data_IF_478426990132
#
_entry.id   IF_478426990132
#
_cell.length_a   1.000
_cell.length_b   1.000
_cell.length_c   1.000
_cell.angle_alpha   90.00
_cell.angle_beta   90.00
_cell.angle_gamma   90.00
#
_symmetry.space_group_name_H-M   'P 1'
#
loop_
_entity.id
_entity.type
_entity.pdbx_description
1 polymer ?
#
# COMPACT_ATOMS: atom_id res chain seq x y z
N UNK A 1 11.67 10.58 16.15
CA UNK A 1 12.27 9.69 15.62
C UNK A 1 11.10 9.42 14.63
N UNK A 2 11.91 9.14 13.36
CA UNK A 2 10.92 8.53 12.09
C UNK A 2 10.36 7.40 12.21
N UNK A 3 8.64 7.36 11.85
CA UNK A 3 8.05 6.45 12.31
C UNK A 3 7.24 6.44 11.06
N UNK A 4 7.00 5.38 10.95
CA UNK A 4 5.51 4.74 10.11
C UNK A 4 4.51 3.84 10.78
N UNK A 5 3.52 3.74 9.91
CA UNK A 5 2.66 2.33 10.68
C UNK A 5 2.45 2.00 9.47
N UNK A 6 2.22 -0.02 9.15
CA UNK A 6 1.36 -0.17 8.40
C UNK A 6 0.29 -0.89 8.27
N UNK A 7 -1.21 -0.50 8.47
CA UNK A 7 -2.51 -1.00 8.50
C UNK A 7 -2.60 -2.10 7.62
N UNK A 8 -2.75 -3.51 7.66
CA UNK A 8 -2.86 -4.69 7.13
C UNK A 8 -4.44 -5.58 7.42
N UNK A 9 -5.35 -5.66 6.53
CA UNK A 9 -6.33 -6.44 6.48
C UNK A 9 -6.87 -7.17 5.28
N UNK A 10 -7.38 -8.33 5.63
CA UNK A 10 -7.77 -9.20 4.65
C UNK A 10 -9.54 -9.23 4.08
N UNK A 11 -9.49 -8.33 3.45
CA UNK A 11 -10.83 -7.82 2.56
C UNK A 11 -11.42 -9.09 2.42
N UNK A 12 -11.14 -10.21 2.38
CA UNK A 12 -12.03 -11.74 2.22
C UNK A 12 -12.93 -11.80 3.33
N UNK A 13 -12.43 -11.70 4.60
CA UNK A 13 -13.16 -11.75 5.84
C UNK A 13 -14.42 -11.13 5.95
N UNK A 14 -14.51 -10.04 4.94
CA UNK A 14 -15.38 -9.06 5.17
C UNK A 14 -16.87 -9.85 4.06
N UNK A 15 -18.14 -9.88 5.08
CA UNK A 15 -19.54 -10.36 3.95
C UNK A 15 -19.99 -9.38 3.70
N UNK A 16 -21.19 -9.96 2.64
CA UNK A 16 -22.02 -8.59 2.18
C UNK A 16 -22.92 -7.81 2.56
N UNK A 17 -23.13 -7.80 4.13
CA UNK A 17 -23.37 -6.59 5.39
C UNK A 17 -22.53 -5.97 5.47
N UNK A 18 -21.40 -6.17 5.84
CA UNK A 18 -19.84 -5.07 6.18
C UNK A 18 -19.83 -4.86 4.82
N UNK A 19 -19.91 -5.60 3.84
CA UNK A 19 -19.82 -4.24 2.44
C UNK A 19 -20.69 -3.07 2.59
N UNK A 20 -21.90 -3.80 2.73
CA UNK A 20 -23.09 -2.53 2.22
C UNK A 20 -23.26 -1.47 3.63
N UNK A 21 -22.60 -2.13 4.61
CA UNK A 21 -22.11 -0.88 5.86
C UNK A 21 -21.19 -0.23 5.71
N UNK A 22 -20.27 -0.17 4.66
CA UNK A 22 -19.38 0.64 4.24
C UNK A 22 -19.40 1.21 3.21
N UNK A 23 -20.37 1.06 1.91
CA UNK A 23 -20.66 1.44 1.08
C UNK A 23 -21.07 2.74 1.31
N UNK A 24 -21.66 3.43 2.28
CA UNK A 24 -22.37 4.10 2.59
C UNK A 24 -21.23 5.40 3.29
N UNK A 25 -20.05 5.31 3.25
CA UNK A 25 -18.97 6.20 3.77
C UNK A 25 -18.18 6.47 2.31
N UNK A 26 -18.67 6.01 1.27
CA UNK A 26 -18.28 6.53 -0.08
C UNK A 26 -18.73 7.64 -0.66
N UNK A 27 -17.66 8.87 -1.12
CA UNK A 27 -18.66 9.47 -1.84
C UNK A 27 -19.05 9.10 -3.09
N UNK A 28 -20.16 10.26 -3.39
CA UNK A 28 -20.18 9.99 -5.12
C UNK A 28 -19.41 9.16 -5.99
N UNK A 29 -18.21 10.17 -6.32
CA UNK A 29 -17.02 9.59 -7.18
C UNK A 29 -16.48 8.47 -6.93
N UNK A 30 -16.41 8.32 -5.61
CA UNK A 30 -15.55 6.35 -5.22
C UNK A 30 -16.61 5.84 -5.92
N UNK A 31 -18.17 5.74 -5.08
CA UNK A 31 -19.11 5.15 -5.75
C UNK A 31 -19.35 5.01 -7.30
N UNK A 32 -18.88 5.64 -7.85
CA UNK A 32 -18.87 5.95 -9.64
C UNK A 32 -17.87 4.31 -9.72
N UNK A 33 -16.79 4.84 -9.09
CA UNK A 33 -15.39 4.40 -9.02
C UNK A 33 -15.70 3.18 -8.87
N UNK A 34 -16.13 2.87 -7.84
CA UNK A 34 -16.28 0.87 -6.74
C UNK A 34 -17.31 0.34 -8.09
N UNK A 35 -18.47 0.89 -8.55
CA UNK A 35 -19.12 0.50 -9.54
C UNK A 35 -18.77 -0.31 -10.75
N UNK A 36 -18.01 0.26 -11.16
CA UNK A 36 -17.16 0.41 -12.54
C UNK A 36 -15.78 -1.00 -12.54
N UNK A 37 -15.57 -1.87 -11.23
CA UNK A 37 -14.96 -2.94 -11.34
C UNK A 37 -15.78 -4.27 -11.24
N UNK A 38 -15.25 -5.13 -12.68
CA UNK A 38 -16.15 -5.93 -12.47
C UNK A 38 -16.06 -7.41 -11.54
N UNK A 39 -15.05 -7.50 -11.41
CA UNK A 39 -14.49 -8.05 -10.70
C UNK A 39 -14.70 -7.86 -8.89
N UNK A 40 -15.25 -8.99 -8.33
CA UNK A 40 -15.92 -8.58 -7.14
C UNK A 40 -14.91 -8.50 -5.65
N UNK A 41 -14.05 -9.29 -6.10
CA UNK A 41 -12.58 -9.32 -5.16
C UNK A 41 -12.19 -7.85 -5.55
N UNK A 42 -12.07 -7.20 -6.68
CA UNK A 42 -11.51 -5.72 -6.74
C UNK A 42 -12.50 -4.52 -6.18
N UNK A 43 -13.70 -5.01 -6.69
CA UNK A 43 -14.77 -4.16 -5.31
C UNK A 43 -14.36 -3.85 -3.74
N UNK A 44 -14.18 -5.31 -3.35
CA UNK A 44 -14.12 -5.29 -1.66
C UNK A 44 -12.43 -4.99 -1.50
N UNK A 45 -11.38 -4.78 -2.71
CA UNK A 45 -9.70 -4.63 -2.16
C UNK A 45 -10.46 -2.53 -2.29
N UNK A 46 -10.93 -2.31 -3.33
CA UNK A 46 -11.45 -0.86 -3.47
C UNK A 46 -11.60 0.32 -2.57
N UNK A 47 -12.62 -0.71 -2.03
CA UNK A 47 -13.76 -0.46 -0.92
C UNK A 47 -13.18 -0.40 0.93
N UNK A 48 -12.35 -1.45 0.85
CA UNK A 48 -11.89 -1.34 2.17
C UNK A 48 -10.46 -0.61 1.75
N UNK A 49 -9.97 -0.29 0.79
CA UNK A 49 -8.47 0.63 0.43
C UNK A 49 -9.74 1.74 1.15
N UNK A 50 -10.52 1.96 0.39
CA UNK A 50 -10.73 4.11 1.44
C UNK A 50 -11.65 3.62 2.66
N UNK A 51 -12.06 3.12 3.53
CA UNK A 51 -12.42 2.59 4.50
C UNK A 51 -10.91 2.43 5.88
N UNK A 52 -9.77 2.17 5.61
CA UNK A 52 -8.52 1.84 6.05
C UNK A 52 -7.86 3.16 5.62
N UNK A 53 -7.40 4.11 4.48
CA UNK A 53 -6.97 5.01 4.57
C UNK A 53 -7.80 6.34 4.93
N UNK A 54 -8.87 6.57 5.24
CA UNK A 54 -10.18 7.33 6.36
C UNK A 54 -9.85 6.94 7.68
N UNK A 55 -9.91 5.74 8.23
CA UNK A 55 -9.42 5.71 9.19
C UNK A 55 -7.90 5.58 10.18
N UNK A 56 -6.94 5.37 9.39
CA UNK A 56 -5.56 5.51 9.14
C UNK A 56 -5.58 6.88 9.60
N UNK A 57 -6.11 8.44 8.46
CA UNK A 57 -5.93 8.97 8.05
C UNK A 57 -6.57 10.31 9.84
N UNK A 58 -7.94 9.74 9.61
CA UNK A 58 -8.52 10.14 11.06
C UNK A 58 -7.53 10.12 12.09
N UNK A 59 -7.29 8.68 12.62
CA UNK A 59 -6.61 8.75 13.83
C UNK A 59 -5.40 9.27 13.88
N UNK A 60 -4.44 9.40 12.95
CA UNK A 60 -3.25 10.18 12.98
C UNK A 60 -3.48 11.63 13.11
N UNK A 61 -4.24 11.73 12.63
CA UNK A 61 -4.76 13.84 12.41
C UNK A 61 -5.16 14.15 13.36
N UNK A 62 -5.69 12.98 14.32
CA UNK A 62 -6.66 13.43 15.64
C UNK A 62 -8.11 14.09 14.89
N UNK A 63 -8.81 13.79 14.10
CA UNK A 63 -10.06 14.14 13.61
C UNK A 63 -11.02 13.20 13.47
N UNK A 64 -12.50 12.93 13.16
CA UNK A 64 -13.30 12.41 12.81
C UNK A 64 -13.29 12.16 11.48
N UNK A 65 -13.86 10.55 11.39
CA UNK A 65 -13.20 9.93 10.04
C UNK A 65 -14.33 10.24 8.95
N UNK A 66 -15.50 11.05 8.98
CA UNK A 66 -16.01 11.62 8.20
C UNK A 66 -15.50 13.46 7.69
N UNK A 67 -14.86 13.92 8.28
CA UNK A 67 -13.71 14.78 8.09
C UNK A 67 -12.78 14.45 7.18
N UNK A 68 -12.62 13.64 6.94
CA UNK A 68 -11.34 13.05 5.83
C UNK A 68 -11.85 12.90 4.80
N UNK A 69 -11.80 13.91 3.68
CA UNK A 69 -12.47 13.96 2.34
C UNK A 69 -11.51 13.31 1.63
N UNK A 70 -11.54 11.90 0.49
CA UNK A 70 -10.83 11.54 -0.63
C UNK A 70 -11.07 12.17 -2.19
N UNK A 71 -10.25 12.73 -2.69
CA UNK A 71 -10.58 13.06 -4.07
C UNK A 71 -10.15 12.17 -4.79
N UNK A 72 -10.87 11.36 -5.46
CA UNK A 72 -10.32 10.53 -6.86
C UNK A 72 -9.54 11.20 -7.87
N UNK A 73 -8.02 10.34 -8.13
CA UNK A 73 -7.59 11.35 -9.13
C UNK A 73 -7.48 10.41 -10.53
N UNK A 74 -7.65 10.39 -11.85
CA UNK A 74 -7.53 9.66 -12.84
C UNK A 74 -5.74 9.21 -13.25
N UNK A 75 -5.41 8.14 -13.00
CA UNK A 75 -4.41 7.27 -13.36
C UNK A 75 -3.47 7.64 -12.02
N UNK A 76 -3.67 8.24 -11.44
CA UNK A 76 -3.12 8.97 -9.98
C UNK A 76 -3.54 8.17 -8.72
N UNK A 77 -2.68 7.89 -7.35
CA UNK A 77 -3.30 7.79 -6.35
C UNK A 77 -4.39 9.15 -5.63
N UNK A 78 -5.35 8.05 -4.64
CA UNK A 78 -5.85 9.31 -4.17
C UNK A 78 -5.89 10.41 -3.49
N UNK A 79 -6.06 11.46 -3.52
CA UNK A 79 -5.64 12.95 -2.91
C UNK A 79 -6.57 12.74 -1.58
N UNK A 80 -6.01 13.57 -0.36
CA UNK A 80 -6.95 13.20 0.50
C UNK A 80 -6.51 15.05 1.39
N UNK A 81 -8.18 15.18 1.41
CA UNK A 81 -7.99 16.50 1.66
C UNK A 81 -8.80 17.03 3.26
N UNK A 82 -7.79 17.41 4.27
CA UNK A 82 -8.64 17.70 5.44
C UNK A 82 -8.73 18.86 5.78
N UNK A 83 -9.41 18.93 6.87
CA UNK A 83 -9.84 20.34 7.32
C UNK A 83 -8.63 21.33 7.75
N UNK A 84 -9.45 22.37 7.44
CA UNK A 84 -8.00 24.01 7.44
C UNK A 84 -7.89 23.62 9.16
N UNK A 85 -6.54 24.44 9.13
CA UNK A 85 -6.40 24.09 10.36
C UNK A 85 -5.61 22.84 11.35
N UNK A 86 -6.01 21.87 10.32
CA UNK A 86 -5.43 20.70 10.77
C UNK A 86 -4.22 20.30 11.24
N UNK A 87 -3.60 19.97 12.58
CA UNK A 87 -2.18 20.23 12.77
C UNK A 87 -1.31 19.09 11.66
N UNK A 88 -1.65 17.85 11.45
CA UNK A 88 -1.17 16.98 11.20
C UNK A 88 -2.06 16.51 10.44
N UNK A 89 -1.08 16.73 8.79
CA UNK A 89 -0.87 15.79 7.16
C UNK A 89 -0.38 14.45 7.27
N UNK A 90 -1.04 13.71 7.25
CA UNK A 90 0.21 12.10 7.41
C UNK A 90 0.37 11.79 5.52
N UNK A 91 1.52 11.15 5.26
CA UNK A 91 2.18 10.62 3.94
C UNK A 91 1.68 9.73 4.36
N UNK A 92 0.48 9.09 3.03
CA UNK A 92 0.09 7.95 2.63
C UNK A 92 0.71 7.22 1.43
N UNK A 93 0.73 5.75 1.36
CA UNK A 93 0.12 4.60 0.51
C UNK A 93 -0.22 3.73 0.53
N UNK A 94 -0.69 3.43 -0.31
CA UNK A 94 -2.07 2.35 -0.87
C UNK A 94 -1.24 1.60 -1.25
N UNK A 95 -1.67 -0.28 -1.11
CA UNK A 95 -1.31 -1.45 -2.14
C UNK A 95 -2.65 -2.54 -1.83
N UNK A 96 -2.75 -2.69 -2.39
CA UNK A 96 -3.14 -4.64 -2.12
C UNK A 96 -3.25 -5.19 -3.39
N UNK A 97 -3.40 -6.96 -2.80
CA UNK A 97 -3.03 -7.81 -3.60
C UNK A 97 -3.84 -9.19 -2.98
N UNK A 98 -4.48 -9.98 -4.07
CA UNK A 98 -5.97 -11.13 -3.77
C UNK A 98 -6.32 -11.01 -2.48
N UNK A 99 -6.96 -9.63 -2.20
CA UNK A 99 -7.84 -9.28 -0.72
C UNK A 99 -7.36 -8.28 0.27
N UNK A 100 -5.41 -8.62 0.39
CA UNK A 100 -5.46 -7.94 1.63
C UNK A 100 -4.96 -6.64 1.33
N UNK A 101 -5.14 -5.76 2.28
CA UNK A 101 -4.78 -4.44 1.56
C UNK A 101 -3.92 -4.01 3.13
N UNK A 102 -2.85 -3.08 2.27
CA UNK A 102 -1.60 -2.56 3.05
C UNK A 102 -2.01 -0.95 2.84
N UNK A 103 -2.11 -0.18 3.81
CA UNK A 103 -2.58 1.19 4.10
C UNK A 103 -1.20 1.69 5.11
N UNK A 104 -0.32 2.47 4.25
CA UNK A 104 1.05 2.62 5.06
C UNK A 104 1.31 4.42 5.38
N UNK A 105 1.08 4.99 6.94
CA UNK A 105 1.55 6.18 6.73
C UNK A 105 2.31 6.84 7.84
N UNK A 106 2.78 7.75 7.49
CA UNK A 106 4.00 8.25 8.20
C UNK A 106 3.85 9.91 8.63
N UNK A 107 3.77 10.25 9.62
CA UNK A 107 3.69 12.40 10.07
C UNK A 107 4.94 12.90 9.74
N UNK A 108 6.04 11.79 9.38
CA UNK A 108 7.55 12.52 9.03
C UNK A 108 8.47 12.61 7.44
N UNK A 109 8.16 11.53 6.74
CA UNK A 109 8.35 11.32 5.86
C UNK A 109 7.40 10.73 4.56
N UNK A 110 7.23 11.06 2.98
CA UNK A 110 7.16 10.87 2.41
C UNK A 110 7.33 9.35 2.11
N UNK A 111 6.59 8.34 2.02
CA UNK A 111 6.61 6.58 1.49
C UNK A 111 5.49 5.97 0.76
N UNK A 112 5.92 4.89 -0.04
CA UNK A 112 5.17 3.90 -1.12
C UNK A 112 5.36 2.65 -0.24
N UNK A 113 4.17 1.64 0.13
CA UNK A 113 3.89 0.89 0.05
C UNK A 113 2.99 -0.36 -1.01
N UNK A 114 4.08 -1.37 -1.21
CA UNK A 114 3.49 -2.69 -1.75
C UNK A 114 3.24 -3.85 -1.23
N UNK A 115 2.24 -5.04 -1.71
CA UNK A 115 2.31 -5.98 -1.06
C UNK A 115 1.56 -6.48 -2.44
N UNK A 116 2.68 -7.78 -2.43
CA UNK A 116 2.50 -8.88 -3.54
C UNK A 116 1.90 -10.12 -3.25
N UNK A 117 0.62 -10.97 -3.51
CA UNK A 117 0.33 -12.09 -3.34
C UNK A 117 1.62 -12.98 -4.16
N UNK A 118 2.45 -13.87 -3.81
CA UNK A 118 3.29 -14.66 -4.41
C UNK A 118 2.51 -15.87 -5.26
N UNK A 119 2.82 -15.79 -6.11
CA UNK A 119 2.56 -17.32 -7.30
C UNK A 119 3.28 -18.06 -7.67
N UNK A 120 3.82 -19.05 -7.38
CA UNK A 120 4.79 -20.50 -7.89
C UNK A 120 4.39 -20.85 -8.92
N UNK A 121 3.10 -20.81 -9.50
CA UNK A 121 2.95 -21.05 -10.71
C UNK A 121 2.95 -20.19 -12.15
N UNK A 122 3.44 -19.35 -11.81
CA UNK A 122 3.99 -18.04 -12.77
C UNK A 122 5.62 -18.06 -13.24
N UNK A 123 5.93 -18.11 -14.37
CA UNK A 123 7.03 -17.68 -15.16
C UNK A 123 7.77 -16.26 -15.09
N UNK A 124 7.99 -16.57 -13.30
CA UNK A 124 8.72 -15.30 -12.89
C UNK A 124 9.40 -14.69 -13.77
N UNK A 125 10.33 -15.45 -14.21
CA UNK A 125 11.95 -15.13 -14.95
C UNK A 125 11.48 -14.21 -16.30
N UNK A 126 10.20 -14.98 -16.82
CA UNK A 126 9.77 -14.30 -17.88
C UNK A 126 9.16 -13.16 -17.74
N UNK A 127 8.54 -12.65 -16.55
CA UNK A 127 8.04 -11.31 -16.21
C UNK A 127 9.05 -10.83 -15.74
N UNK A 128 10.32 -10.99 -15.17
CA UNK A 128 11.23 -10.39 -14.66
C UNK A 128 11.88 -9.67 -16.14
N UNK A 129 12.01 -10.71 -17.25
CA UNK A 129 12.81 -9.79 -18.72
C UNK A 129 12.03 -9.01 -19.11
N UNK A 130 10.59 -8.69 -18.92
CA UNK A 130 10.29 -7.68 -19.17
C UNK A 130 10.33 -6.22 -18.53
N UNK A 131 10.12 -6.58 -17.33
CA UNK A 131 9.89 -5.68 -16.27
C UNK A 131 11.45 -4.99 -15.04
N UNK A 132 11.95 -6.08 -15.34
CA UNK A 132 13.72 -5.45 -14.81
C UNK A 132 14.46 -4.92 -15.93
N UNK A 133 15.29 -4.54 -15.46
CA UNK A 133 16.86 -4.29 -16.20
C UNK A 133 17.72 -5.43 -16.19
N UNK A 134 18.52 -5.51 -17.02
CA UNK A 134 19.11 -6.49 -17.66
C UNK A 134 20.46 -6.93 -16.37
N UNK A 135 20.41 -5.96 -15.29
CA UNK A 135 21.36 -6.11 -14.15
C UNK A 135 20.30 -7.13 -12.96
N UNK A 136 19.21 -6.56 -12.92
CA UNK A 136 17.94 -6.79 -12.24
C UNK A 136 17.74 -8.48 -12.59
N UNK A 137 17.17 -8.69 -13.80
CA UNK A 137 17.07 -10.09 -14.47
C UNK A 137 18.15 -10.81 -14.37
N UNK A 138 19.38 -10.66 -14.68
CA UNK A 138 20.80 -11.46 -14.05
C UNK A 138 20.33 -11.73 -13.28
N UNK A 139 20.98 -11.20 -12.10
CA UNK A 139 20.05 -11.38 -10.53
C UNK A 139 19.88 -12.53 -10.18
N UNK A 140 18.17 -12.03 -10.24
CA UNK A 140 17.28 -12.88 -9.86
C UNK A 140 17.50 -14.38 -10.91
N UNK A 141 18.14 -14.53 -12.05
CA UNK A 141 18.24 -15.55 -12.64
C UNK A 141 19.66 -16.24 -12.03
N UNK A 142 20.43 -15.92 -11.34
CA UNK A 142 21.35 -15.82 -10.89
C UNK A 142 21.32 -16.83 -9.01
N UNK A 143 19.94 -16.24 -8.80
CA UNK A 143 19.45 -16.54 -7.39
C UNK A 143 19.21 -18.48 -7.53
N UNK A 144 19.22 -18.83 -6.17
CA UNK A 144 18.68 -20.19 -6.17
C UNK A 144 17.13 -20.58 -6.75
N UNK A 145 17.29 -21.44 -7.45
CA UNK A 145 15.29 -21.83 -7.95
C UNK A 145 14.62 -22.06 -6.72
N UNK A 146 14.83 -22.06 -6.05
CA UNK A 146 14.12 -22.26 -4.02
C UNK A 146 13.48 -21.21 -3.75
N UNK A 147 14.48 -20.01 -4.55
CA UNK A 147 14.20 -18.58 -3.67
C UNK A 147 13.66 -17.68 -4.73
N UNK A 148 13.65 -18.10 -6.14
CA UNK A 148 13.18 -17.27 -7.13
C UNK A 148 12.55 -16.36 -6.90
N UNK A 149 11.21 -17.58 -6.72
CA UNK A 149 9.84 -16.98 -7.12
C UNK A 149 9.79 -15.64 -5.73
N UNK A 150 10.23 -15.80 -4.75
CA UNK A 150 10.22 -15.25 -3.46
C UNK A 150 10.80 -13.93 -3.72
N UNK A 151 12.40 -13.99 -4.08
CA UNK A 151 12.97 -12.67 -4.60
C UNK A 151 12.75 -11.84 -6.00
N UNK A 152 11.76 -12.74 -6.52
CA UNK A 152 11.18 -11.96 -7.61
C UNK A 152 9.96 -10.37 -7.12
N UNK A 153 9.47 -11.64 -6.33
CA UNK A 153 8.30 -10.77 -5.77
C UNK A 153 8.72 -9.46 -4.63
N UNK A 154 10.03 -10.04 -3.87
CA UNK A 154 10.43 -9.20 -3.29
C UNK A 154 11.20 -7.84 -3.97
N UNK A 155 11.70 -8.11 -5.36
CA UNK A 155 12.41 -6.86 -6.35
C UNK A 155 11.25 -6.70 -6.70
N UNK A 156 10.00 -6.71 -7.14
CA UNK A 156 8.89 -6.42 -7.33
C UNK A 156 8.14 -5.34 -6.81
N UNK A 157 7.61 -6.12 -5.34
CA UNK A 157 7.47 -5.07 -4.54
C UNK A 157 7.84 -4.11 -4.15
N UNK A 158 9.42 -4.09 -4.12
CA UNK A 158 10.38 -2.73 -4.20
C UNK A 158 10.00 -1.94 -4.90
N UNK A 159 10.18 -2.41 -6.13
CA UNK A 159 10.26 -1.56 -7.33
C UNK A 159 8.49 -0.25 -7.40
N UNK A 160 7.72 -1.35 -6.97
CA UNK A 160 6.48 -1.08 -7.14
C UNK A 160 6.26 -0.03 -5.68
N UNK A 161 6.67 -0.26 -3.96
CA UNK A 161 6.82 0.70 -3.44
C UNK A 161 8.03 1.67 -3.54
N UNK A 162 9.08 1.38 -4.42
CA UNK A 162 9.57 2.93 -4.77
C UNK A 162 9.23 3.97 -5.71
N UNK A 163 8.22 3.15 -6.56
CA UNK A 163 7.48 4.25 -7.76
C UNK A 163 6.34 4.40 -7.28
N UNK A 164 5.99 4.24 -5.78
CA UNK A 164 4.29 4.84 -5.05
C UNK A 164 5.20 6.00 -4.89
N UNK A 165 6.27 5.72 -3.98
CA UNK A 165 7.32 6.92 -3.11
C UNK A 165 7.50 8.41 -4.27
N UNK A 166 8.06 7.64 -5.53
CA UNK A 166 8.63 8.66 -6.54
C UNK A 166 6.94 10.03 -6.95
N UNK A 167 6.40 8.56 -7.25
CA UNK A 167 4.75 9.54 -7.56
C UNK A 167 4.49 10.63 -6.51
N UNK A 168 5.11 10.78 -5.25
CA UNK A 168 4.34 11.71 -4.48
C UNK A 168 4.12 13.29 -5.17
N UNK A 169 5.69 13.28 -5.57
CA UNK A 169 6.33 14.60 -6.17
C UNK A 169 5.99 14.87 -7.68
N UNK A 170 4.89 14.11 -8.49
CA UNK A 170 4.87 14.26 -9.58
C UNK A 170 5.75 14.02 -10.35
N UNK A 171 7.28 14.03 -9.77
CA UNK A 171 8.57 13.49 -10.66
C UNK A 171 8.26 12.30 -11.37
N UNK A 172 8.43 12.54 -12.95
CA UNK A 172 9.30 12.01 -13.48
C UNK A 172 10.74 11.29 -13.97
N UNK A 173 10.73 11.21 -12.37
CA UNK A 173 12.29 10.29 -12.12
C UNK A 173 12.14 8.77 -12.55
N UNK A 174 13.22 8.83 -13.61
CA UNK A 174 13.60 7.29 -13.74
C UNK A 174 13.97 6.34 -12.56
N UNK A 175 13.38 5.63 -12.58
CA UNK A 175 13.05 4.56 -11.03
C UNK A 175 15.12 4.18 -11.11
N UNK A 176 15.19 4.12 -10.50
CA UNK A 176 16.62 3.34 -9.90
C UNK A 176 16.77 1.75 -10.18
N UNK A 177 18.35 1.53 -10.77
CA UNK A 177 18.23 0.01 -10.62
C UNK A 177 18.14 -0.50 -9.06
N UNK A 178 17.49 -1.36 -8.92
CA UNK A 178 17.63 -2.08 -6.89
C UNK A 178 18.65 -3.07 -6.89
N UNK A 179 19.47 -3.86 -8.36
CA UNK A 179 20.85 -4.72 -8.01
C UNK A 179 21.69 -3.67 -8.55
N UNK A 180 23.33 -3.83 -7.89
CA UNK A 180 24.09 -3.45 -8.58
C UNK A 180 25.28 -4.16 -8.36
N UNK A 181 26.49 -4.56 -9.15
CA UNK A 181 27.85 -5.59 -8.38
C UNK A 181 26.96 -7.12 -8.64
N UNK A 182 25.87 -7.36 -8.64
CA UNK A 182 24.84 -8.78 -8.24
C UNK A 182 24.22 -8.69 -7.01
N UNK A 183 24.21 -7.67 -6.06
CA UNK A 183 23.70 -7.42 -4.82
C UNK A 183 22.73 -5.85 -4.89
N UNK A 184 21.05 -7.04 -4.16
CA UNK A 184 20.07 -6.42 -4.48
C UNK A 184 19.88 -5.43 -3.12
N UNK A 185 19.91 -3.97 -3.56
CA UNK A 185 19.87 -2.98 -2.89
C UNK A 185 18.61 -2.82 -1.44
N UNK A 186 19.13 -1.94 -0.72
CA UNK A 186 17.79 -1.80 0.58
C UNK A 186 17.85 -0.37 0.86
N UNK A 187 18.57 0.54 -0.18
CA UNK A 187 18.40 2.20 0.28
C UNK A 187 19.47 2.61 -1.32
N UNK A 188 19.31 3.88 -1.34
CA UNK A 188 19.83 4.65 -2.11
C UNK A 188 19.69 6.64 -2.14
N UNK A 189 20.42 7.21 -3.05
CA UNK A 189 20.07 8.56 -2.74
C UNK A 189 18.46 8.58 -2.62
N UNK A 190 17.97 9.32 -1.42
CA UNK A 190 16.48 9.86 -1.38
C UNK A 190 15.60 8.91 -1.21
N UNK A 191 15.74 7.29 -1.02
CA UNK A 191 15.23 6.23 -0.76
C UNK A 191 15.73 5.34 0.30
N UNK A 192 14.62 4.20 1.09
CA UNK A 192 15.25 3.30 1.83
C UNK A 192 14.39 2.18 1.58
N UNK A 193 14.10 1.18 1.31
CA UNK A 193 13.27 0.06 1.02
C UNK A 193 13.32 -0.82 2.41
N UNK A 194 12.28 -1.52 3.00
CA UNK A 194 12.61 -2.45 4.27
C UNK A 194 11.20 -3.55 3.29
N UNK A 195 11.91 -4.90 3.73
CA UNK A 195 10.72 -5.53 2.73
C UNK A 195 10.36 -6.77 3.77
N UNK A 196 9.14 -7.60 3.80
CA UNK A 196 8.63 -8.60 4.38
C UNK A 196 8.29 -9.76 3.75
N UNK A 197 8.80 -11.20 3.99
CA UNK A 197 7.43 -12.39 3.29
C UNK A 197 6.64 -12.30 4.59
N UNK A 198 5.95 -12.43 4.17
CA UNK A 198 4.58 -12.84 4.87
C UNK A 198 4.33 -14.20 4.07
N UNK A 199 3.06 -15.05 5.05
CA UNK A 199 2.67 -16.08 4.42
C UNK A 199 1.85 -16.14 3.52
N UNK A 200 2.74 -16.41 1.86
CA UNK A 200 1.84 -16.55 0.53
C UNK A 200 2.12 -14.77 0.35
N UNK A 201 2.70 -13.86 0.58
CA UNK A 201 2.58 -12.63 0.22
C UNK A 201 4.46 -12.12 0.65
N UNK A 202 4.60 -11.13 -0.56
CA UNK A 202 5.81 -10.26 -0.21
C UNK A 202 5.57 -8.30 -0.07
N UNK A 203 5.89 -8.04 1.37
CA UNK A 203 5.25 -6.69 1.58
C UNK A 203 6.66 -5.49 1.47
N UNK A 204 6.89 -5.01 1.09
CA UNK A 204 7.56 -3.81 0.86
C UNK A 204 7.30 -2.46 1.10
N UNK A 205 7.86 -1.52 2.14
CA UNK A 205 8.08 -0.24 2.47
C UNK A 205 9.05 0.55 2.06
N UNK A 206 8.60 1.43 1.12
CA UNK A 206 9.61 2.54 0.78
C UNK A 206 9.77 4.29 1.35
N UNK A 207 10.84 4.48 1.42
CA UNK A 207 10.78 6.09 2.65
C UNK A 207 11.84 6.84 2.02
N UNK A 208 11.11 7.94 1.96
CA UNK A 208 12.42 9.16 1.20
C UNK A 208 13.67 9.20 2.19
N UNK A 209 13.27 9.27 3.69
CA UNK A 209 14.43 9.31 5.15
C UNK A 209 14.66 8.04 5.65
N UNK A 210 15.08 7.60 5.96
CA UNK A 210 15.71 5.77 7.41
C UNK A 210 14.82 6.29 8.07
N UNK A 211 13.48 5.27 8.12
CA UNK A 211 12.87 4.76 9.04
C UNK A 211 13.72 3.85 10.47
N UNK A 212 13.19 4.95 11.96
CA UNK A 212 13.99 4.19 13.13
C UNK A 212 12.82 2.96 13.15
N UNK A 213 11.87 3.25 13.44
CA UNK A 213 10.62 2.19 13.80
C UNK A 213 9.47 2.15 12.63
N UNK A 214 9.03 1.04 12.21
CA UNK A 214 7.83 0.68 11.32
C UNK A 214 6.76 -0.79 12.41
N UNK A 215 5.84 -0.23 12.55
CA UNK A 215 5.01 -0.63 13.19
C UNK A 215 3.88 -1.34 12.34
N UNK A 216 3.49 -2.63 12.16
CA UNK A 216 2.79 -3.72 11.09
C UNK A 216 1.50 -4.10 12.02
N UNK A 217 0.40 -3.37 11.49
CA UNK A 217 -0.76 -3.73 12.55
C UNK A 217 -1.87 -4.48 11.61
N UNK A 218 -2.17 -5.86 12.42
CA UNK A 218 -2.87 -6.86 11.77
C UNK A 218 -4.55 -6.41 11.99
N UNK A 219 -5.32 -6.11 11.42
CA UNK A 219 -6.85 -5.72 11.45
C UNK A 219 -7.49 -7.19 11.36
N UNK A 220 -8.52 -7.27 12.55
CA UNK A 220 -9.12 -8.44 12.53
C UNK A 220 -10.78 -7.64 12.09
N UNK A 221 -11.46 -8.29 11.08
CA UNK A 221 -12.58 -8.34 11.22
C UNK A 221 -13.88 -7.33 11.92
N UNK A 222 -13.82 -7.53 13.36
CA UNK A 222 -14.27 -6.36 14.38
C UNK A 222 -14.02 -5.54 14.50
N UNK A 223 -12.40 -5.43 14.54
CA UNK A 223 -11.59 -4.00 14.59
C UNK A 223 -11.97 -3.05 12.78
N UNK A 224 -12.32 -3.26 12.01
CA UNK A 224 -12.49 -2.70 11.34
C UNK A 224 -13.71 -2.01 11.27
N UNK A 225 -14.41 -3.13 11.70
CA UNK A 225 -16.01 -2.96 11.86
C UNK A 225 -16.15 -1.17 13.08
N UNK A 226 -15.01 -1.95 13.93
CA UNK A 226 -15.28 -0.90 15.23
C UNK A 226 -14.47 0.70 14.62
N UNK A 227 -13.60 0.71 13.48
CA UNK A 227 -13.12 1.77 13.13
C UNK A 227 -14.26 2.66 13.13
N UNK A 228 -14.98 2.27 12.38
CA UNK A 228 -16.19 2.88 12.04
C UNK A 228 -17.29 3.27 12.73
N UNK A 229 -17.48 2.18 13.75
CA UNK A 229 -18.90 2.12 14.76
C UNK A 229 -18.38 2.88 15.92
N UNK A 230 -17.23 3.24 16.12
CA UNK A 230 -17.03 4.30 17.35
C UNK A 230 -17.14 5.52 17.40
N UNK A 231 -17.36 6.25 15.81
CA UNK A 231 -17.53 7.25 15.56
C UNK A 231 -18.94 7.65 15.72
N UNK A 232 -19.85 7.12 15.45
CA UNK A 232 -21.07 7.25 15.55
C UNK A 232 -22.04 7.47 16.73
N UNK A 233 -21.01 6.97 17.53
CA UNK A 233 -21.49 7.25 19.01
C UNK A 233 -20.81 8.35 20.24
N UNK A 234 -20.22 9.27 19.62
CA UNK A 234 -19.42 10.38 20.28
C UNK A 234 -19.99 11.33 19.43
N UNK A 235 -20.75 11.81 18.66
CA UNK A 235 -21.50 13.24 18.89
C UNK A 235 -22.36 13.82 19.53
#
# INVERSE_FOLDING_TARGET
MRSAVIWLFDANTLDEVDCARFLVWLSEAELLRYRRFVRPLRQREFLLGRILLRSVVARLAGIAFEAVQVIECKGRAPQVRLPDGCPIRPHLSLSHSRGWIACAASVDTPLGVDIEAMDGERDVEAIGRNAFSAAESKWLSDCPPCDRVADFYTLWSSKEALYKLMSVDGADSAMPNLVVAGVRLRSGPGWHARSWSLPGFSLTLCSRERLTSIERIYLSRGDVIGLVGRQLFES
#
